data_IF_758209026805
#
_entry.id   IF_758209026805
#
_cell.length_a   1.000
_cell.length_b   1.000
_cell.length_c   1.000
_cell.angle_alpha   90.00
_cell.angle_beta   90.00
_cell.angle_gamma   90.00
#
_symmetry.space_group_name_H-M   'P 1'
#
loop_
_entity.id
_entity.type
_entity.pdbx_description
1 polymer ?
#
# COMPACT_ATOMS: atom_id res chain seq x y z
N UNK A 1 -7.02 5.56 -12.10
CA UNK A 1 -5.23 6.24 -13.08
C UNK A 1 -4.57 6.32 -12.22
N UNK A 2 -3.30 6.02 -11.66
CA UNK A 2 -2.13 6.03 -10.27
C UNK A 2 -1.73 6.79 -10.84
N UNK A 3 -1.80 8.56 -9.65
CA UNK A 3 -0.62 9.43 -10.38
C UNK A 3 0.77 8.74 -10.27
N UNK A 4 1.75 9.64 -10.73
CA UNK A 4 3.27 8.86 -11.64
C UNK A 4 3.93 8.85 -9.91
N UNK A 5 3.52 9.05 -9.12
CA UNK A 5 4.49 8.78 -7.43
C UNK A 5 3.72 7.85 -6.57
N UNK A 6 2.08 7.32 -7.69
CA UNK A 6 1.72 6.48 -6.57
C UNK A 6 2.51 5.18 -6.24
N UNK A 7 2.58 4.13 -5.41
CA UNK A 7 2.40 2.98 -4.95
C UNK A 7 1.68 2.44 -5.54
N UNK A 8 1.48 1.10 -6.14
CA UNK A 8 0.40 0.25 -6.11
C UNK A 8 0.91 -1.56 -6.45
N UNK A 9 0.53 -2.02 -5.57
CA UNK A 9 -0.02 -3.49 -5.99
C UNK A 9 -0.90 -4.51 -5.29
N UNK A 10 -1.43 -5.04 -5.87
CA UNK A 10 -2.55 -5.88 -5.82
C UNK A 10 -3.84 -4.58 -5.78
N UNK A 11 -4.60 -4.98 -4.60
CA UNK A 11 -5.57 -3.64 -3.95
C UNK A 11 -5.10 -3.03 -3.15
N UNK A 12 -3.82 -2.96 -3.13
CA UNK A 12 -3.18 -1.75 -2.35
C UNK A 12 -2.39 -0.67 -3.24
N UNK A 13 -3.08 0.66 -2.29
CA UNK A 13 -2.35 1.98 -3.21
C UNK A 13 -1.93 2.99 -1.88
N UNK A 14 -0.14 3.53 -2.25
CA UNK A 14 0.01 4.56 -1.63
C UNK A 14 -0.06 5.26 -2.19
N UNK A 15 -0.92 6.67 -2.35
CA UNK A 15 -1.19 7.60 -3.07
C UNK A 15 -0.16 9.22 -2.67
N UNK A 16 0.52 9.60 -3.40
CA UNK A 16 1.09 11.13 -3.22
C UNK A 16 0.70 11.59 -2.35
N UNK A 17 0.93 12.75 -1.59
CA UNK A 17 0.18 14.03 -1.30
C UNK A 17 0.82 15.62 -1.56
N UNK A 18 0.10 16.39 -1.20
CA UNK A 18 0.99 17.66 -1.53
C UNK A 18 2.63 17.75 -0.34
N UNK A 19 2.23 16.88 0.48
CA UNK A 19 3.93 16.57 1.13
C UNK A 19 4.99 15.50 1.03
N UNK A 20 6.17 16.04 0.32
CA UNK A 20 6.69 14.62 -0.16
C UNK A 20 7.24 13.24 0.65
N UNK A 21 7.07 13.79 2.48
CA UNK A 21 6.97 13.02 2.85
C UNK A 21 5.95 12.20 3.68
N UNK A 22 4.50 12.55 2.98
CA UNK A 22 3.15 11.83 3.24
C UNK A 22 2.49 11.24 2.60
N UNK A 23 2.51 9.77 2.73
CA UNK A 23 0.99 9.57 1.69
C UNK A 23 -0.08 9.08 2.13
N UNK A 24 -1.22 8.47 1.47
CA UNK A 24 -1.93 8.10 2.09
C UNK A 24 -2.35 6.56 1.33
N UNK A 25 -2.19 5.32 2.34
CA UNK A 25 -2.56 4.23 2.22
C UNK A 25 -4.14 3.92 2.13
N UNK A 26 -4.53 3.02 0.81
CA UNK A 26 -5.84 2.32 0.18
C UNK A 26 -5.77 1.11 0.16
N UNK A 27 -6.78 0.49 0.47
CA UNK A 27 -7.17 -0.81 -0.26
C UNK A 27 -8.61 -0.87 -1.01
N UNK A 28 -8.16 -1.16 -2.56
CA UNK A 28 -9.32 -0.86 -3.40
C UNK A 28 -9.71 -2.11 -4.04
N UNK A 29 -10.34 -2.85 -3.20
CA UNK A 29 -10.54 -4.57 -3.67
C UNK A 29 -11.95 -4.32 -3.74
N UNK A 30 -12.95 -4.60 -5.13
CA UNK A 30 -14.11 -3.70 -5.52
C UNK A 30 -15.15 -4.21 -4.01
N UNK A 31 -16.08 -3.07 -3.88
CA UNK A 31 -16.77 -2.95 -3.00
C UNK A 31 -16.41 -2.89 -1.20
N UNK A 32 -14.97 -2.85 -1.27
CA UNK A 32 -14.62 -3.41 0.62
C UNK A 32 -13.51 -1.96 0.52
N UNK A 33 -13.73 -1.19 -0.43
CA UNK A 33 -12.91 0.48 -1.00
C UNK A 33 -12.94 0.93 0.84
N UNK A 34 -11.42 0.65 1.10
CA UNK A 34 -10.88 1.68 2.66
C UNK A 34 -9.92 2.85 2.59
N UNK A 35 -9.91 3.36 3.31
CA UNK A 35 -8.47 3.94 3.97
C UNK A 35 -7.63 3.07 4.64
N UNK A 36 -6.66 2.41 4.82
CA UNK A 36 -5.74 1.97 6.24
C UNK A 36 -5.10 2.47 6.71
N UNK A 37 -4.25 3.65 6.28
CA UNK A 37 -3.55 4.68 7.27
C UNK A 37 -2.97 5.65 6.38
N UNK A 38 -2.48 6.74 7.60
CA UNK A 38 -1.07 7.75 6.22
C UNK A 38 0.27 7.57 7.04
N UNK A 39 1.12 7.56 5.95
CA UNK A 39 2.39 7.23 6.21
C UNK A 39 3.17 8.27 6.13
N UNK A 40 4.24 8.58 6.93
CA UNK A 40 4.96 10.00 7.47
C UNK A 40 6.11 9.85 7.72
N UNK A 41 6.83 10.39 6.67
CA UNK A 41 8.86 9.95 6.59
C UNK A 41 9.09 11.27 8.04
N UNK A 42 9.84 10.93 8.70
CA UNK A 42 10.46 11.81 9.79
C UNK A 42 11.03 12.77 9.40
N UNK A 43 11.75 12.69 7.87
CA UNK A 43 12.97 13.12 7.46
C UNK A 43 12.96 13.75 6.39
N UNK A 44 13.17 15.24 5.99
CA UNK A 44 13.14 15.87 4.78
C UNK A 44 14.19 15.81 3.94
N UNK A 45 15.31 15.17 4.53
CA UNK A 45 16.22 14.63 3.83
C UNK A 45 16.65 13.25 2.96
N UNK A 46 15.46 12.16 3.59
CA UNK A 46 15.79 10.91 3.43
C UNK A 46 14.05 10.95 2.37
N UNK A 47 13.89 11.39 1.32
CA UNK A 47 12.25 11.05 0.90
C UNK A 47 13.26 9.84 0.04
N UNK A 48 13.91 9.63 -0.53
CA UNK A 48 14.23 8.26 -1.44
C UNK A 48 13.77 6.88 -0.85
N UNK A 49 14.45 7.06 0.92
CA UNK A 49 13.82 5.80 1.42
C UNK A 49 12.68 5.57 1.63
N UNK A 50 11.96 6.45 2.18
CA UNK A 50 11.07 6.85 2.50
C UNK A 50 10.11 6.53 1.30
N UNK A 51 9.93 6.88 0.02
CA UNK A 51 9.50 5.87 -1.20
C UNK A 51 9.72 4.45 -1.27
N UNK A 52 10.80 4.31 -1.20
CA UNK A 52 11.08 3.07 -1.03
C UNK A 52 10.75 2.06 0.24
N UNK A 53 10.27 2.71 1.46
CA UNK A 53 9.54 2.03 2.34
C UNK A 53 7.57 1.82 2.24
N UNK A 54 7.39 3.13 1.48
CA UNK A 54 6.18 2.85 0.84
C UNK A 54 5.74 2.54 0.10
N UNK A 55 6.76 1.78 -0.91
CA UNK A 55 6.16 1.00 -1.86
C UNK A 55 6.68 -0.68 -1.24
N UNK A 56 7.87 -0.71 -0.68
CA UNK A 56 7.96 -2.57 0.36
C UNK A 56 7.04 -2.50 0.81
N UNK A 57 5.91 -1.40 1.34
CA UNK A 57 4.77 -2.00 2.59
C UNK A 57 3.60 -2.49 1.38
N UNK A 58 3.51 -1.64 0.45
CA UNK A 58 2.24 -1.94 -0.53
C UNK A 58 2.92 -3.44 -1.07
N UNK A 59 3.48 -3.91 -1.68
CA UNK A 59 3.82 -4.97 -2.10
C UNK A 59 3.99 -5.97 -1.04
N UNK A 60 3.95 -6.00 0.43
CA UNK A 60 4.12 -7.12 1.76
C UNK A 60 2.83 -7.33 1.75
N UNK A 61 1.87 -5.77 1.96
CA UNK A 61 0.10 -6.16 2.22
C UNK A 61 -0.57 -6.98 0.82
N UNK A 62 0.25 -6.83 -0.19
CA UNK A 62 -0.01 -7.65 -1.37
C UNK A 62 0.22 -9.00 -1.16
N UNK A 63 1.34 -9.62 -1.50
CA UNK A 63 1.77 -11.29 -0.86
C UNK A 63 1.19 -11.37 0.16
N UNK A 64 1.31 -10.66 1.39
CA UNK A 64 0.15 -11.31 2.55
C UNK A 64 -1.54 -11.49 2.24
N UNK A 65 -2.10 -10.52 1.40
CA UNK A 65 -3.55 -10.99 1.11
C UNK A 65 -3.57 -12.18 0.13
N UNK A 66 -2.61 -12.26 -1.07
CA UNK A 66 -2.39 -13.60 -1.92
C UNK A 66 -2.24 -14.77 -1.06
N UNK A 67 -1.10 -14.73 -0.11
CA UNK A 67 -1.04 -15.85 0.58
C UNK A 67 -2.15 -16.14 1.76
N UNK A 68 -3.23 -15.35 2.17
CA UNK A 68 -4.26 -15.79 3.06
C UNK A 68 -5.36 -16.14 1.93
N UNK A 69 -5.38 -15.52 1.04
CA UNK A 69 -6.54 -16.05 0.15
C UNK A 69 -5.98 -17.56 -0.56
N UNK A 70 -5.13 -18.14 -0.35
CA UNK A 70 -4.66 -19.57 -0.99
C UNK A 70 -4.96 -20.03 0.08
N UNK A 71 -5.34 -19.82 1.71
CA UNK A 71 -5.43 -20.53 3.21
C UNK A 71 -6.75 -20.77 3.26
N UNK A 72 -7.44 -19.40 2.52
CA UNK A 72 -9.11 -19.91 2.60
C UNK A 72 -10.01 -20.69 2.18
N UNK A 73 -8.94 -20.91 0.82
CA UNK A 73 -9.84 -22.17 0.16
C UNK A 73 -9.29 -23.60 0.31
N UNK A 74 -8.45 -23.73 1.43
CA UNK A 74 -8.37 -25.57 1.68
C UNK A 74 -9.17 -25.40 2.93
N UNK A 75 -10.06 -24.90 3.36
CA UNK A 75 -11.08 -24.83 4.63
C UNK A 75 -12.28 -25.46 4.28
N UNK A 76 -12.58 -26.28 2.93
CA UNK A 76 -13.51 -27.06 2.81
C UNK A 76 -13.45 -28.76 2.31
N UNK A 77 -13.36 -29.59 3.21
CA UNK A 77 -13.56 -30.94 3.37
C UNK A 77 -14.21 -31.31 4.85
#
# INVERSE_FOLDING_TARGET
MAAPDDFMAGHYVATATVNSTRRNLFYFAPGQERHIATLVGGSRTRIAEFDADCQRIVRALAHYDAQNAHNDDKGES
#
